data_IF_725686391182
#
_entry.id   IF_725686391182
#
_cell.length_a   1.000
_cell.length_b   1.000
_cell.length_c   1.000
_cell.angle_alpha   90.00
_cell.angle_beta   90.00
_cell.angle_gamma   90.00
#
_symmetry.space_group_name_H-M   'P 1'
#
loop_
_entity.id
_entity.type
_entity.pdbx_description
1 polymer ?
#
# COMPACT_ATOMS: atom_id res chain seq x y z
N UNK A 1 -71.91 12.33 -38.71
CA UNK A 1 -71.29 12.87 -37.62
C UNK A 1 -69.88 12.38 -36.88
N UNK A 2 -68.57 12.99 -37.07
CA UNK A 2 -67.46 11.69 -37.19
C UNK A 2 -67.27 12.91 -35.63
N UNK A 3 -66.33 11.84 -34.49
CA UNK A 3 -65.94 11.73 -33.71
C UNK A 3 -64.71 13.45 -33.65
N UNK A 4 -65.56 14.28 -33.21
CA UNK A 4 -64.55 15.47 -32.78
C UNK A 4 -64.01 15.39 -31.97
N UNK A 5 -64.08 14.67 -30.32
CA UNK A 5 -63.13 14.13 -29.08
C UNK A 5 -62.51 13.83 -28.92
N UNK A 6 -61.81 13.11 -29.89
CA UNK A 6 -60.90 11.86 -29.85
C UNK A 6 -59.03 12.10 -30.20
N UNK A 7 -59.38 13.29 -30.80
CA UNK A 7 -57.64 13.99 -31.28
C UNK A 7 -57.26 14.52 -30.09
N UNK A 8 -57.51 15.43 -29.15
CA UNK A 8 -56.98 15.90 -28.23
C UNK A 8 -56.05 15.06 -27.37
N UNK A 9 -56.94 14.22 -26.80
CA UNK A 9 -56.38 13.24 -26.26
C UNK A 9 -55.04 12.02 -26.86
N UNK A 10 -55.50 11.84 -28.19
CA UNK A 10 -54.55 10.91 -28.50
C UNK A 10 -53.05 11.96 -28.90
N UNK A 11 -53.31 13.34 -29.14
CA UNK A 11 -52.15 14.24 -29.07
C UNK A 11 -51.74 14.25 -28.12
N UNK A 12 -51.91 13.94 -26.68
CA UNK A 12 -51.84 14.55 -25.56
C UNK A 12 -50.71 13.36 -25.12
N UNK A 13 -51.62 11.90 -25.44
CA UNK A 13 -50.52 11.03 -25.14
C UNK A 13 -49.58 10.23 -26.22
N UNK A 14 -49.37 10.91 -27.39
CA UNK A 14 -48.46 10.97 -28.36
C UNK A 14 -46.77 11.65 -27.77
N UNK A 15 -47.21 13.06 -26.86
CA UNK A 15 -46.82 14.11 -26.44
C UNK A 15 -45.88 13.56 -24.97
N UNK A 16 -46.98 12.71 -23.94
CA UNK A 16 -46.56 12.19 -22.54
C UNK A 16 -45.25 11.05 -23.13
N UNK A 17 -45.29 10.15 -24.46
CA UNK A 17 -44.36 9.32 -25.18
C UNK A 17 -43.31 9.55 -25.16
N UNK A 18 -43.13 10.62 -26.15
CA UNK A 18 -42.46 11.55 -26.34
C UNK A 18 -41.23 12.23 -25.79
N UNK A 19 -42.13 13.03 -24.30
CA UNK A 19 -41.60 13.16 -23.22
C UNK A 19 -40.60 12.14 -21.85
N UNK A 20 -41.95 11.09 -22.03
CA UNK A 20 -40.66 9.80 -21.60
C UNK A 20 -40.00 9.50 -22.00
N UNK A 21 -39.55 9.47 -23.16
CA UNK A 21 -38.86 8.18 -24.16
C UNK A 21 -37.61 9.47 -24.41
N UNK A 22 -37.28 10.81 -24.03
CA UNK A 22 -36.87 12.02 -23.59
C UNK A 22 -36.29 11.69 -22.52
N UNK A 23 -36.75 11.39 -21.50
CA UNK A 23 -36.37 11.28 -20.72
C UNK A 23 -35.49 10.05 -19.79
N UNK A 24 -36.01 9.09 -20.73
CA UNK A 24 -35.01 7.81 -20.96
C UNK A 24 -33.76 8.27 -21.41
N UNK A 25 -33.70 8.45 -22.97
CA UNK A 25 -32.98 9.06 -23.29
C UNK A 25 -31.75 9.86 -22.39
N UNK A 26 -31.61 10.91 -21.81
CA UNK A 26 -30.99 11.46 -21.13
C UNK A 26 -30.79 10.90 -19.20
N UNK A 27 -31.36 9.93 -18.63
CA UNK A 27 -31.37 8.88 -18.08
C UNK A 27 -30.24 7.59 -17.97
N UNK A 28 -30.21 7.63 -19.44
CA UNK A 28 -29.68 6.16 -19.79
C UNK A 28 -27.69 6.72 -20.46
N UNK A 29 -27.78 8.27 -20.35
CA UNK A 29 -26.42 8.62 -20.65
C UNK A 29 -25.88 9.25 -19.56
N UNK A 30 -26.08 9.02 -18.05
CA UNK A 30 -25.32 9.62 -16.92
C UNK A 30 -24.60 8.76 -16.60
N UNK A 31 -24.47 7.37 -16.48
CA UNK A 31 -23.35 6.64 -16.46
C UNK A 31 -22.50 5.82 -17.79
N UNK A 32 -21.42 6.25 -18.62
CA UNK A 32 -20.99 5.47 -19.33
C UNK A 32 -20.51 4.13 -18.54
N UNK A 33 -20.73 3.01 -19.16
CA UNK A 33 -20.30 2.20 -18.56
C UNK A 33 -18.81 2.22 -18.55
N UNK A 34 -18.56 1.82 -17.38
CA UNK A 34 -17.06 1.61 -16.99
C UNK A 34 -16.13 0.64 -18.12
N UNK A 35 -15.11 1.81 -19.05
CA UNK A 35 -14.36 1.19 -20.08
C UNK A 35 -14.15 -0.10 -20.21
N UNK A 36 -14.01 -1.13 -21.11
CA UNK A 36 -14.76 -2.55 -20.76
C UNK A 36 -13.37 -3.02 -21.32
N UNK A 37 -12.27 -2.92 -20.69
CA UNK A 37 -11.09 -3.87 -20.97
C UNK A 37 -10.28 -2.95 -21.71
N UNK A 38 -9.13 -2.89 -21.75
CA UNK A 38 -7.94 -2.61 -22.67
C UNK A 38 -8.05 -3.80 -23.88
N UNK A 39 -7.85 -3.58 -25.07
CA UNK A 39 -8.25 -4.27 -26.08
C UNK A 39 -6.96 -4.96 -26.69
N UNK A 40 -6.65 -6.12 -26.15
CA UNK A 40 -5.71 -7.45 -27.08
C UNK A 40 -5.69 -7.12 -28.75
N UNK A 41 -4.49 -7.93 -29.20
CA UNK A 41 -4.40 -7.59 -30.91
C UNK A 41 -4.68 -8.83 -31.24
N UNK A 42 -5.62 -9.43 -31.43
CA UNK A 42 -5.83 -10.97 -31.85
C UNK A 42 -7.06 -10.86 -32.66
N UNK A 43 -7.52 -10.76 -34.01
CA UNK A 43 -8.76 -11.06 -34.34
C UNK A 43 -9.54 -12.27 -33.80
N UNK A 44 -10.86 -12.03 -33.53
CA UNK A 44 -11.90 -12.91 -33.57
C UNK A 44 -12.04 -13.48 -32.57
N UNK A 45 -11.33 -12.54 -31.29
CA UNK A 45 -12.02 -12.98 -29.64
C UNK A 45 -11.93 -11.98 -29.21
N UNK A 46 -13.06 -11.66 -28.46
CA UNK A 46 -12.24 -11.38 -27.29
C UNK A 46 -12.22 -11.56 -25.85
N UNK A 47 -10.99 -10.70 -25.61
CA UNK A 47 -10.41 -11.11 -24.39
C UNK A 47 -10.26 -10.00 -23.65
N UNK A 48 -10.93 -10.12 -22.07
CA UNK A 48 -10.41 -8.98 -20.95
C UNK A 48 -9.21 -8.79 -20.61
N UNK A 49 -8.62 -7.94 -20.66
CA UNK A 49 -7.24 -7.40 -19.90
C UNK A 49 -7.96 -7.05 -18.89
N UNK A 50 -6.80 -7.76 -17.64
CA UNK A 50 -6.71 -7.50 -16.44
C UNK A 50 -4.89 -6.36 -16.17
N UNK A 51 -5.55 -5.43 -15.16
CA UNK A 51 -4.23 -5.03 -14.79
C UNK A 51 -3.98 -5.92 -13.61
N UNK A 52 -2.44 -6.61 -13.49
CA UNK A 52 -2.40 -7.70 -11.99
C UNK A 52 -0.72 -6.81 -11.58
N UNK A 53 -1.12 -6.45 -10.38
CA UNK A 53 0.02 -5.68 -9.91
C UNK A 53 0.92 -7.29 -9.39
N UNK A 54 2.31 -6.78 -9.37
CA UNK A 54 3.23 -7.94 -9.00
C UNK A 54 4.44 -7.38 -8.09
N UNK A 55 4.96 -8.15 -7.18
CA UNK A 55 6.48 -7.38 -6.57
C UNK A 55 7.46 -7.36 -7.08
N UNK A 56 8.19 -6.39 -7.57
CA UNK A 56 9.93 -7.32 -7.99
C UNK A 56 10.92 -5.84 -7.18
N UNK A 57 11.72 -7.09 -6.38
CA UNK A 57 12.53 -5.75 -5.18
C UNK A 57 11.35 -6.03 -4.20
N UNK A 58 11.18 -4.42 -3.85
CA UNK A 58 10.68 -3.80 -2.51
C UNK A 58 9.50 -2.91 -3.28
N UNK A 59 9.16 -2.86 -4.50
CA UNK A 59 8.14 -2.31 -5.03
C UNK A 59 6.91 -2.81 -5.86
N UNK A 60 6.38 -2.24 -6.12
CA UNK A 60 4.82 -3.06 -6.70
C UNK A 60 5.01 -2.26 -7.93
N UNK A 61 5.03 -3.25 -8.95
CA UNK A 61 4.59 -3.29 -10.62
C UNK A 61 3.39 -3.84 -10.93
N UNK A 62 2.95 -3.26 -12.23
CA UNK A 62 1.76 -3.83 -12.46
C UNK A 62 1.99 -4.36 -14.20
N UNK A 63 1.21 -4.97 -15.11
CA UNK A 63 0.94 -5.76 -15.82
C UNK A 63 -0.22 -5.66 -16.10
N UNK A 64 -0.47 -6.12 -17.64
CA UNK A 64 -2.07 -6.29 -17.94
C UNK A 64 -1.92 -7.50 -18.29
N UNK A 65 -2.71 -8.53 -18.18
CA UNK A 65 -2.99 -9.58 -18.87
C UNK A 65 -4.32 -10.09 -19.47
N UNK A 66 -4.40 -10.67 -20.50
CA UNK A 66 -5.38 -11.05 -21.01
C UNK A 66 -5.82 -12.62 -20.60
N UNK A 67 -7.23 -12.72 -20.10
CA UNK A 67 -7.89 -14.09 -19.71
C UNK A 67 -8.66 -14.37 -20.66
N UNK A 68 -9.19 -16.03 -20.98
CA UNK A 68 -9.79 -16.50 -22.36
C UNK A 68 -10.79 -17.11 -21.57
N UNK A 69 -11.11 -16.97 -20.13
CA UNK A 69 -12.45 -17.17 -19.64
C UNK A 69 -12.83 -16.13 -18.52
N UNK A 70 -14.18 -15.92 -19.04
CA UNK A 70 -14.54 -14.59 -18.39
C UNK A 70 -15.57 -15.69 -17.31
N UNK A 71 -15.93 -14.94 -15.78
CA UNK A 71 -16.77 -15.76 -14.77
C UNK A 71 -17.96 -14.47 -14.85
N UNK A 72 -19.43 -14.13 -14.13
CA UNK A 72 -19.81 -12.97 -14.33
C UNK A 72 -19.67 -12.07 -13.51
N UNK A 73 -18.80 -12.10 -12.16
CA UNK A 73 -18.04 -11.58 -11.18
C UNK A 73 -16.99 -10.97 -12.01
N UNK A 74 -17.01 -9.52 -12.17
CA UNK A 74 -15.50 -8.91 -12.83
C UNK A 74 -13.86 -9.32 -11.25
N UNK A 75 -14.44 -8.89 -10.13
CA UNK A 75 -13.23 -9.56 -9.04
C UNK A 75 -13.20 -10.87 -9.21
N UNK A 76 -14.36 -12.16 -9.51
CA UNK A 76 -13.27 -12.88 -9.58
C UNK A 76 -13.04 -13.39 -10.63
N UNK A 77 -13.09 -12.58 -11.60
CA UNK A 77 -12.09 -12.43 -13.04
C UNK A 77 -10.47 -11.83 -12.59
N UNK A 78 -10.57 -10.78 -12.01
CA UNK A 78 -9.31 -10.57 -11.51
C UNK A 78 -8.39 -11.35 -10.63
N UNK A 79 -9.34 -11.98 -10.06
CA UNK A 79 -8.58 -13.23 -8.91
C UNK A 79 -8.10 -14.31 -9.87
N UNK A 80 -8.85 -14.93 -10.42
CA UNK A 80 -8.50 -15.92 -11.60
C UNK A 80 -7.38 -15.13 -12.15
N UNK A 81 -7.64 -13.98 -13.12
CA UNK A 81 -6.25 -13.31 -13.93
C UNK A 81 -4.70 -13.17 -13.05
N UNK A 82 -5.03 -13.07 -11.89
CA UNK A 82 -4.30 -12.95 -10.36
C UNK A 82 -3.38 -14.41 -10.27
N UNK A 83 -4.27 -15.52 -9.76
CA UNK A 83 -3.73 -16.77 -9.97
C UNK A 83 -2.84 -17.23 -10.97
N UNK A 84 -3.73 -17.12 -11.95
CA UNK A 84 -2.97 -17.61 -13.60
C UNK A 84 -1.63 -17.24 -13.84
N UNK A 85 -1.21 -15.74 -13.71
CA UNK A 85 -0.21 -15.24 -13.21
C UNK A 85 0.79 -15.61 -12.58
N UNK A 86 0.36 -15.69 -11.38
CA UNK A 86 1.26 -16.47 -10.04
C UNK A 86 1.81 -17.54 -10.17
N UNK A 87 0.74 -18.65 -10.97
CA UNK A 87 1.06 -20.02 -11.36
C UNK A 87 2.16 -20.22 -12.71
N UNK A 88 1.92 -18.99 -13.60
CA UNK A 88 3.00 -19.22 -14.42
C UNK A 88 4.61 -19.23 -14.25
N UNK A 89 4.80 -20.08 -13.54
CA UNK A 89 5.99 -20.49 -13.28
C UNK A 89 7.70 -20.62 -13.75
N UNK A 90 7.86 -19.73 -14.74
CA UNK A 90 8.67 -19.59 -16.13
C UNK A 90 9.45 -17.80 -16.33
N UNK A 91 9.38 -17.07 -15.14
CA UNK A 91 10.29 -15.98 -15.40
C UNK A 91 10.84 -15.90 -14.28
N UNK A 92 12.48 -15.72 -13.97
CA UNK A 92 13.05 -14.54 -13.65
C UNK A 92 13.10 -13.37 -14.04
N UNK A 93 12.17 -12.72 -14.55
CA UNK A 93 12.00 -11.46 -15.96
C UNK A 93 11.04 -10.56 -15.13
N UNK A 94 9.84 -11.49 -14.16
CA UNK A 94 8.87 -10.56 -13.84
C UNK A 94 8.67 -11.08 -12.79
N UNK A 95 8.58 -9.82 -11.64
CA UNK A 95 8.49 -10.22 -10.18
C UNK A 95 7.91 -11.46 -9.34
N UNK A 96 7.76 -11.87 -8.51
CA UNK A 96 6.67 -12.72 -7.80
C UNK A 96 5.67 -12.26 -7.25
N UNK A 97 4.68 -13.75 -7.39
CA UNK A 97 3.13 -13.24 -6.79
C UNK A 97 2.83 -14.27 -6.40
N UNK A 98 2.18 -14.04 -4.65
CA UNK A 98 2.04 -15.13 -3.84
C UNK A 98 0.50 -15.57 -4.23
N UNK A 99 0.94 -17.06 -3.90
CA UNK A 99 -0.82 -17.62 -4.67
C UNK A 99 -1.53 -17.85 -2.98
N UNK A 100 -2.40 -17.24 -3.54
CA UNK A 100 -4.02 -16.98 -2.48
C UNK A 100 -4.97 -17.64 -2.92
N UNK A 101 -5.15 -19.00 -1.92
CA UNK A 101 -6.13 -19.88 -2.20
C UNK A 101 -7.60 -19.33 -1.96
N UNK A 102 -8.24 -18.55 -2.84
CA UNK A 102 -9.62 -18.07 -2.16
C UNK A 102 -10.50 -19.21 -2.53
N UNK A 103 -11.04 -19.18 -1.80
CA UNK A 103 -12.11 -20.17 -2.07
C UNK A 103 -13.73 -19.56 -2.60
N UNK A 104 -14.28 -18.55 -2.24
CA UNK A 104 -15.31 -18.15 -2.32
C UNK A 104 -15.01 -16.52 -2.21
N UNK A 105 -15.68 -15.62 -2.77
CA UNK A 105 -15.79 -14.08 -2.50
C UNK A 105 -17.34 -13.42 -2.52
N UNK A 106 -17.15 -12.68 -1.38
CA UNK A 106 -18.44 -12.35 -1.03
C UNK A 106 -18.46 -10.55 -1.18
N UNK A 107 -19.55 -9.85 -2.36
CA UNK A 107 -18.84 -8.84 -2.54
C UNK A 107 -20.11 -7.81 -1.83
N UNK A 108 -20.00 -7.04 -0.66
CA UNK A 108 -20.69 -6.24 -0.06
C UNK A 108 -20.54 -4.82 -0.61
N UNK A 109 -21.80 -3.67 -0.22
CA UNK A 109 -21.63 -2.59 -0.61
C UNK A 109 -20.33 -1.70 -0.90
N UNK A 110 -19.62 -1.53 0.53
CA UNK A 110 -18.40 -1.35 0.79
C UNK A 110 -17.13 -2.40 0.08
N UNK A 111 -17.23 -2.85 0.83
CA UNK A 111 -16.31 -4.34 1.49
C UNK A 111 -16.39 -5.63 0.37
N UNK A 112 -15.22 -6.34 0.20
CA UNK A 112 -15.06 -7.68 -0.69
C UNK A 112 -14.54 -8.44 0.51
N UNK A 113 -15.61 -9.53 0.77
CA UNK A 113 -14.73 -10.32 1.62
C UNK A 113 -14.24 -11.50 0.95
N UNK A 114 -12.93 -11.85 0.64
CA UNK A 114 -12.41 -13.06 0.29
C UNK A 114 -12.20 -13.99 1.36
N UNK A 115 -12.73 -15.54 1.07
CA UNK A 115 -12.71 -16.68 2.08
C UNK A 115 -11.47 -17.56 1.12
N UNK A 116 -10.56 -17.12 2.33
CA UNK A 116 -9.22 -18.13 2.27
C UNK A 116 -9.03 -19.38 3.48
N UNK A 117 -8.58 -20.26 2.54
CA UNK A 117 -8.63 -21.67 3.48
C UNK A 117 -7.62 -21.43 4.61
N UNK A 118 -7.05 -22.16 5.79
CA UNK A 118 -6.51 -22.15 7.08
C UNK A 118 -5.05 -21.72 5.99
N UNK A 119 -4.85 -22.74 5.01
CA UNK A 119 -3.20 -22.77 4.67
C UNK A 119 -3.44 -21.80 3.49
N UNK A 120 -4.29 -20.94 3.28
CA UNK A 120 -4.18 -20.02 1.69
C UNK A 120 -3.23 -19.39 1.17
N UNK A 121 -2.75 -19.26 2.28
CA UNK A 121 -0.91 -18.38 1.87
C UNK A 121 0.28 -19.13 1.70
N UNK A 122 0.38 -20.07 0.54
CA UNK A 122 1.41 -21.00 0.16
C UNK A 122 2.79 -20.42 0.13
N UNK A 123 3.49 -20.45 0.66
CA UNK A 123 5.41 -20.50 0.50
C UNK A 123 5.96 -20.11 1.73
N UNK A 124 7.09 -21.01 2.05
CA UNK A 124 7.77 -20.42 3.08
C UNK A 124 9.38 -19.67 2.63
N UNK A 125 9.43 -19.15 1.82
CA UNK A 125 10.64 -18.41 0.67
C UNK A 125 9.86 -16.49 0.98
N UNK A 126 8.79 -16.12 1.61
CA UNK A 126 8.52 -14.82 1.43
C UNK A 126 8.88 -14.07 3.24
N UNK A 127 9.76 -13.11 3.32
CA UNK A 127 10.05 -12.36 4.16
C UNK A 127 8.91 -11.82 4.67
N UNK A 128 9.52 -10.92 5.85
CA UNK A 128 7.97 -10.48 6.49
C UNK A 128 7.92 -9.31 5.82
N UNK A 129 9.08 -8.03 5.53
CA UNK A 129 8.67 -7.39 4.84
C UNK A 129 7.93 -6.97 3.42
N UNK A 130 8.54 -8.26 2.54
CA UNK A 130 7.90 -8.13 1.26
C UNK A 130 6.28 -9.33 1.79
N UNK A 131 5.93 -9.78 2.30
CA UNK A 131 4.92 -10.36 2.69
C UNK A 131 3.35 -9.58 2.85
N UNK A 132 3.44 -8.35 3.39
CA UNK A 132 2.64 -6.91 2.96
C UNK A 132 2.49 -6.86 1.65
N UNK A 133 3.35 -6.64 0.82
CA UNK A 133 3.75 -6.25 -0.40
C UNK A 133 2.62 -7.33 -1.60
N UNK A 134 3.08 -8.36 -1.09
CA UNK A 134 2.20 -9.66 -1.59
C UNK A 134 0.57 -9.55 -1.51
N UNK A 135 0.19 -8.73 -0.16
CA UNK A 135 -0.94 -9.02 -0.11
C UNK A 135 -2.03 -7.98 -0.63
N UNK A 136 -0.73 -6.07 -1.11
CA UNK A 136 -1.26 -5.55 -1.68
C UNK A 136 -1.48 -5.67 -3.28
N UNK A 137 -0.46 -6.37 -3.28
CA UNK A 137 -0.54 -7.16 -5.25
C UNK A 137 -2.08 -7.72 -5.68
N UNK A 138 -2.61 -8.20 -4.53
CA UNK A 138 -3.66 -8.53 -4.78
C UNK A 138 -4.72 -8.06 -4.20
N UNK A 139 -4.67 -6.94 -3.21
CA UNK A 139 -5.71 -6.00 -3.51
C UNK A 139 -6.01 -4.87 -4.02
N UNK A 140 -4.60 -4.29 -4.75
CA UNK A 140 -4.61 -3.68 -5.86
C UNK A 140 -5.10 -4.04 -7.13
N UNK A 141 -5.09 -5.24 -7.18
CA UNK A 141 -5.43 -6.26 -8.45
C UNK A 141 -6.99 -5.98 -8.72
N UNK A 142 -7.72 -5.92 -7.52
CA UNK A 142 -8.89 -6.71 -7.01
C UNK A 142 -9.86 -5.20 -6.98
N UNK A 143 -9.36 -4.20 -6.52
CA UNK A 143 -9.87 -2.48 -6.25
C UNK A 143 -9.51 -1.89 -7.54
N UNK A 144 -8.69 -2.47 -8.41
CA UNK A 144 -8.77 -1.83 -9.78
C UNK A 144 -9.76 -2.36 -10.68
N UNK A 145 -10.80 -3.46 -10.14
CA UNK A 145 -11.83 -4.10 -10.97
C UNK A 145 -13.01 -3.65 -10.05
N UNK A 146 -12.69 -3.01 -8.60
CA UNK A 146 -14.14 -2.32 -8.16
C UNK A 146 -13.40 -1.43 -7.38
N UNK A 147 -13.18 -0.36 -7.79
CA UNK A 147 -12.53 1.33 -7.26
C UNK A 147 -13.81 1.37 -6.12
N UNK A 148 -13.14 1.50 -5.07
CA UNK A 148 -13.48 2.32 -4.16
C UNK A 148 -14.17 1.54 -2.63
N UNK A 149 -14.05 -0.18 -3.17
CA UNK A 149 -14.09 -1.09 -2.33
C UNK A 149 -12.96 -1.17 -1.43
N UNK A 150 -13.15 -1.54 -0.21
CA UNK A 150 -11.78 -2.11 0.53
C UNK A 150 -11.91 -4.15 0.84
N UNK A 151 -10.78 -4.50 0.98
CA UNK A 151 -10.98 -5.74 0.61
C UNK A 151 -10.20 -6.35 2.19
N UNK A 152 -11.31 -7.94 2.07
CA UNK A 152 -10.84 -8.27 3.86
C UNK A 152 -10.95 -9.87 3.68
N UNK A 153 -9.92 -10.57 4.52
CA UNK A 153 -9.87 -11.37 4.46
C UNK A 153 -10.65 -12.60 5.31
N UNK A 154 -11.42 -13.71 4.70
CA UNK A 154 -11.99 -14.80 6.03
C UNK A 154 -11.19 -16.04 5.79
N UNK A 155 -10.68 -16.51 7.27
CA UNK A 155 -10.26 -17.77 7.56
C UNK A 155 -11.00 -18.51 7.62
N UNK A 156 -11.29 -19.86 6.92
CA UNK A 156 -11.93 -20.66 7.62
C UNK A 156 -12.26 -21.03 8.63
N UNK A 157 -13.18 -21.84 9.21
CA UNK A 157 -12.96 -22.39 10.88
C UNK A 157 -12.49 -21.05 12.21
N UNK A 158 -12.16 -19.85 11.95
CA UNK A 158 -12.03 -19.14 12.34
C UNK A 158 -13.12 -17.97 12.79
N UNK A 159 -13.40 -17.38 14.36
CA UNK A 159 -13.83 -16.20 14.26
C UNK A 159 -13.09 -14.75 14.28
N UNK A 160 -11.99 -15.16 14.38
CA UNK A 160 -10.91 -13.93 14.19
C UNK A 160 -9.64 -14.65 13.21
N UNK A 161 -9.51 -13.94 12.34
CA UNK A 161 -8.52 -13.83 11.17
C UNK A 161 -7.10 -14.05 11.58
N UNK A 162 -6.23 -14.87 11.57
CA UNK A 162 -4.73 -14.95 12.45
C UNK A 162 -3.96 -13.38 11.62
N UNK A 163 -2.63 -13.50 12.58
CA UNK A 163 -1.88 -12.22 12.39
C UNK A 163 -1.23 -13.38 11.67
N UNK A 164 -0.73 -12.77 10.14
CA UNK A 164 0.54 -13.58 9.71
C UNK A 164 1.45 -12.41 9.47
N UNK A 165 2.51 -12.79 10.18
CA UNK A 165 3.96 -12.67 9.37
C UNK A 165 3.71 -10.97 9.87
N UNK A 166 3.31 -10.51 11.24
CA UNK A 166 3.43 -9.21 11.98
C UNK A 166 1.80 -8.22 10.74
N UNK A 167 1.31 -8.71 10.32
CA UNK A 167 0.19 -8.23 9.49
C UNK A 167 -1.60 -8.70 10.35
N UNK A 168 -2.27 -7.86 11.12
CA UNK A 168 -3.23 -8.10 11.09
C UNK A 168 -4.35 -8.41 10.02
N UNK A 169 -4.84 -9.47 9.64
CA UNK A 169 -5.61 -9.85 8.72
C UNK A 169 -7.18 -9.70 9.27
N UNK A 170 -7.52 -8.94 10.25
CA UNK A 170 -8.72 -8.78 10.32
C UNK A 170 -9.25 -7.40 10.32
N UNK A 171 -7.88 -6.61 9.46
CA UNK A 171 -8.24 -5.13 8.96
C UNK A 171 -8.78 -5.32 7.32
N UNK A 172 -9.48 -3.79 7.04
CA UNK A 172 -10.01 -3.64 5.89
C UNK A 172 -8.70 -3.23 5.28
N UNK A 173 -8.70 -4.02 3.85
CA UNK A 173 -7.45 -3.51 3.33
C UNK A 173 -7.66 -2.60 1.75
N UNK A 174 -7.56 -1.19 1.76
CA UNK A 174 -7.93 0.05 0.59
C UNK A 174 -6.62 -0.58 -0.59
N UNK A 175 -7.51 0.25 -1.84
CA UNK A 175 -6.00 0.23 -2.72
C UNK A 175 -5.34 1.23 -2.36
N UNK A 176 -3.72 1.83 -2.45
CA UNK A 176 -2.97 2.11 -2.68
C UNK A 176 -2.83 2.42 -1.10
N UNK A 177 -3.18 1.70 -0.02
CA UNK A 177 -3.23 1.77 1.00
C UNK A 177 -1.40 1.45 1.43
N UNK A 178 -1.13 3.00 1.21
CA UNK A 178 0.10 3.10 1.64
C UNK A 178 0.20 3.13 3.05
N UNK A 179 0.45 2.17 3.27
CA UNK A 179 1.24 1.61 4.99
C UNK A 179 2.72 1.35 4.01
N UNK A 180 3.30 3.09 3.79
CA UNK A 180 4.89 2.72 3.52
C UNK A 180 5.50 2.13 4.65
N UNK A 181 5.56 0.61 3.82
CA UNK A 181 6.56 0.32 4.25
C UNK A 181 8.30 0.32 3.27
N UNK A 182 8.84 1.20 4.00
CA UNK A 182 9.81 1.77 3.73
C UNK A 182 10.45 0.53 3.63
N UNK A 183 11.15 0.13 3.01
CA UNK A 183 12.32 -0.85 3.12
C UNK A 183 13.40 -0.86 3.81
N UNK A 184 13.86 -1.86 4.19
CA UNK A 184 14.97 -1.76 5.08
C UNK A 184 16.08 -1.00 4.31
N UNK A 185 16.34 -0.93 3.09
CA UNK A 185 17.42 0.03 1.80
C UNK A 185 16.87 1.55 1.90
N UNK A 186 15.54 1.69 1.76
CA UNK A 186 14.96 2.88 1.63
C UNK A 186 15.34 3.51 3.52
N UNK A 187 15.20 2.88 4.33
CA UNK A 187 15.05 2.92 5.94
C UNK A 187 16.98 3.28 5.90
N UNK A 188 17.42 2.50 5.49
CA UNK A 188 19.09 2.74 5.44
C UNK A 188 19.90 3.97 4.63
N UNK A 189 19.15 4.30 3.79
CA UNK A 189 19.47 5.81 3.20
C UNK A 189 19.54 6.65 3.66
N UNK A 190 18.29 6.66 4.23
CA UNK A 190 17.03 7.77 5.16
C UNK A 190 18.27 8.27 6.04
N UNK A 191 18.48 7.02 7.18
CA UNK A 191 19.13 7.18 8.16
C UNK A 191 21.30 8.15 7.58
N UNK A 192 21.42 7.13 6.66
CA UNK A 192 22.61 7.45 5.89
C UNK A 192 22.86 9.06 5.51
N UNK A 193 21.84 9.76 4.88
CA UNK A 193 21.61 10.85 4.47
C UNK A 193 21.58 12.15 5.69
N UNK A 194 20.50 11.36 7.01
CA UNK A 194 20.54 12.29 8.59
C UNK A 194 22.41 12.60 8.24
N UNK A 195 22.63 10.93 9.11
CA UNK A 195 24.35 11.08 9.88
C UNK A 195 25.43 11.76 8.50
N UNK A 196 24.99 11.66 7.32
CA UNK A 196 26.11 12.36 6.72
C UNK A 196 25.59 14.33 6.78
N UNK A 197 24.69 14.23 6.58
CA UNK A 197 24.18 16.06 7.27
C UNK A 197 24.49 16.45 8.37
N UNK A 198 24.73 15.63 9.61
CA UNK A 198 24.80 15.44 10.95
C UNK A 198 26.78 16.17 10.92
N UNK A 199 27.43 14.98 10.35
CA UNK A 199 28.61 14.73 10.09
C UNK A 199 29.30 16.24 9.36
N UNK A 200 28.79 16.65 8.40
CA UNK A 200 28.74 17.57 7.40
C UNK A 200 28.57 19.17 7.88
N UNK A 201 28.32 19.12 9.32
CA UNK A 201 27.55 20.38 10.26
C UNK A 201 26.58 21.11 9.49
N UNK A 202 25.90 20.43 8.52
CA UNK A 202 24.57 20.58 7.65
C UNK A 202 23.04 20.49 8.49
N UNK A 203 23.24 21.11 10.10
CA UNK A 203 22.13 20.98 11.44
C UNK A 203 20.96 21.25 9.98
N UNK A 204 20.53 22.66 9.39
CA UNK A 204 19.61 22.55 8.83
C UNK A 204 18.86 21.13 8.45
N UNK A 205 19.88 20.51 7.27
CA UNK A 205 19.44 19.17 6.67
C UNK A 205 19.03 18.54 7.25
N UNK A 206 19.52 17.96 8.92
CA UNK A 206 19.10 17.22 9.59
C UNK A 206 17.94 17.57 10.24
N UNK A 207 17.82 18.72 10.59
CA UNK A 207 16.54 19.27 11.64
C UNK A 207 15.32 18.93 10.87
N UNK A 208 15.13 19.17 9.03
CA UNK A 208 14.29 18.38 8.08
C UNK A 208 13.45 17.29 8.23
N UNK A 209 14.89 16.37 8.92
CA UNK A 209 14.34 14.92 8.89
C UNK A 209 14.13 14.52 10.17
N UNK A 210 13.95 15.52 11.27
CA UNK A 210 13.00 15.42 12.36
C UNK A 210 11.61 15.12 12.17
N UNK A 211 10.45 14.07 12.50
CA UNK A 211 9.27 14.36 12.61
C UNK A 211 8.66 15.97 12.72
N UNK A 212 7.87 16.54 12.11
CA UNK A 212 7.17 17.12 11.66
C UNK A 212 6.14 17.84 13.19
N UNK A 213 5.58 17.03 13.74
CA UNK A 213 5.40 16.67 15.02
C UNK A 213 6.50 17.35 16.00
N UNK A 214 7.18 16.60 16.16
CA UNK A 214 8.41 16.61 17.52
C UNK A 214 9.35 18.23 17.48
N UNK A 215 9.05 18.59 15.92
CA UNK A 215 9.99 19.88 16.12
C UNK A 215 9.00 20.86 16.27
N UNK A 216 7.71 20.52 16.60
CA UNK A 216 6.71 21.57 17.45
C UNK A 216 7.31 21.92 18.87
N UNK A 217 7.71 20.22 19.19
CA UNK A 217 8.02 20.82 20.69
C UNK A 217 9.66 20.94 21.23
N UNK A 218 10.69 20.86 19.82
CA UNK A 218 12.05 20.68 19.94
C UNK A 218 12.21 21.95 18.66
N UNK A 219 12.41 23.57 18.64
CA UNK A 219 12.88 24.14 17.81
C UNK A 219 14.46 23.59 17.12
N UNK A 220 14.69 24.65 16.63
CA UNK A 220 16.46 24.85 15.83
C UNK A 220 16.87 25.11 16.71
N UNK A 221 17.20 26.14 17.24
CA UNK A 221 17.92 26.22 18.62
C UNK A 221 18.05 25.79 19.56
N UNK A 222 17.01 24.49 19.92
CA UNK A 222 17.01 23.34 20.85
C UNK A 222 17.84 22.42 20.15
N UNK A 223 18.06 21.82 18.92
CA UNK A 223 18.22 20.74 18.21
C UNK A 223 19.86 21.03 18.12
N UNK A 224 20.23 22.42 17.18
CA UNK A 224 21.60 22.69 17.56
C UNK A 224 22.75 22.20 18.21
N UNK A 225 22.51 22.45 19.41
CA UNK A 225 23.58 22.24 20.48
C UNK A 225 23.68 20.70 20.42
N UNK A 226 22.66 19.83 20.41
CA UNK A 226 22.73 19.03 20.51
C UNK A 226 23.44 18.19 18.90
N UNK A 227 22.80 18.34 18.18
CA UNK A 227 23.68 18.14 16.82
C UNK A 227 25.25 18.20 16.70
N UNK A 228 25.63 19.06 16.97
CA UNK A 228 26.86 19.62 17.87
C UNK A 228 27.44 19.20 18.72
N UNK A 229 27.31 18.47 19.95
CA UNK A 229 27.27 17.29 21.14
C UNK A 229 27.45 16.23 20.24
N UNK A 230 26.55 15.78 19.45
CA UNK A 230 27.08 14.43 18.89
C UNK A 230 28.25 14.01 17.71
N UNK A 231 28.30 15.09 16.78
CA UNK A 231 29.45 14.93 16.11
C UNK A 231 30.46 15.44 16.74
N UNK A 232 31.02 15.67 18.07
CA UNK A 232 32.06 16.00 19.04
C UNK A 232 32.20 14.38 19.57
N UNK A 233 30.60 13.91 20.02
CA UNK A 233 31.21 12.44 20.59
C UNK A 233 31.68 11.20 19.04
N UNK A 234 30.89 11.99 17.96
CA UNK A 234 31.22 10.76 16.97
C UNK A 234 32.70 11.18 16.02
N UNK A 235 33.83 12.36 16.82
CA UNK A 235 34.61 12.66 15.93
C UNK A 235 35.54 11.74 14.82
N UNK A 236 34.61 11.97 13.46
CA UNK A 236 35.33 11.14 12.35
C UNK A 236 35.11 9.82 12.31
N UNK A 237 33.80 9.17 13.30
CA UNK A 237 33.36 8.23 13.45
C UNK A 237 32.02 7.88 12.42
N UNK A 238 31.99 7.58 11.29
CA UNK A 238 30.64 6.88 10.66
C UNK A 238 30.64 5.34 11.18
N UNK A 239 28.81 5.21 11.34
CA UNK A 239 28.73 3.64 11.46
C UNK A 239 28.84 2.78 10.48
N UNK A 240 29.05 1.80 11.12
CA UNK A 240 29.95 0.06 9.88
C UNK A 240 28.57 -0.48 9.73
N UNK A 241 27.84 -0.43 10.65
CA UNK A 241 26.71 -1.32 10.07
C UNK A 241 25.68 -0.91 10.97
N UNK A 242 24.03 -1.12 10.71
CA UNK A 242 22.92 -0.80 11.15
C UNK A 242 22.20 -2.28 11.50
N UNK A 243 21.52 -2.54 12.11
CA UNK A 243 20.69 -3.63 12.70
C UNK A 243 19.19 -3.04 13.05
N UNK A 244 18.23 -3.60 12.01
CA UNK A 244 16.82 -2.74 12.08
C UNK A 244 15.77 -3.70 12.61
N UNK A 245 15.06 -3.78 13.45
CA UNK A 245 13.58 -4.76 14.05
C UNK A 245 12.41 -3.31 13.85
N UNK A 246 11.63 -4.36 13.59
CA UNK A 246 9.93 -3.25 13.00
C UNK A 246 9.49 -3.23 14.66
N UNK A 247 8.41 -2.47 14.82
CA UNK A 247 8.09 -1.92 15.86
C UNK A 247 6.65 -1.59 15.17
N UNK A 248 5.65 -1.17 16.51
CA UNK A 248 4.03 -1.39 16.10
C UNK A 248 4.24 -0.09 15.71
N UNK A 249 4.94 1.22 16.01
CA UNK A 249 4.81 2.41 15.22
C UNK A 249 6.14 2.87 14.58
N UNK A 250 7.07 1.86 13.82
CA UNK A 250 7.84 2.50 13.33
C UNK A 250 8.89 1.09 13.03
N UNK A 251 10.18 1.50 13.20
CA UNK A 251 11.18 1.06 12.84
C UNK A 251 12.65 1.73 14.40
N UNK A 252 12.43 0.09 14.90
CA UNK A 252 13.77 0.29 15.86
C UNK A 252 15.36 0.35 15.66
N UNK A 253 16.18 1.04 15.16
CA UNK A 253 17.55 0.94 14.39
C UNK A 253 18.75 0.79 15.67
N UNK A 254 19.53 -0.27 15.50
CA UNK A 254 20.62 -0.33 16.20
C UNK A 254 21.69 -0.05 15.84
N UNK A 255 22.40 1.35 15.80
CA UNK A 255 23.62 1.68 14.65
C UNK A 255 25.10 1.22 15.85
N UNK A 256 26.17 0.59 15.22
CA UNK A 256 27.44 0.03 15.39
C UNK A 256 28.62 0.95 14.65
N UNK A 257 29.11 1.54 15.89
CA UNK A 257 30.43 2.36 15.17
C UNK A 257 31.84 1.29 15.42
N UNK A 258 33.07 1.60 14.81
CA UNK A 258 33.82 0.63 14.64
C UNK A 258 34.67 0.56 15.87
N UNK A 259 34.92 1.20 16.71
CA UNK A 259 34.93 0.74 18.65
C UNK A 259 34.60 -0.17 19.57
N UNK A 260 32.84 -0.43 18.75
CA UNK A 260 31.73 -0.66 19.95
C UNK A 260 32.61 -2.12 20.49
N UNK A 261 33.47 -2.87 21.05
CA UNK A 261 33.81 -4.07 21.47
C UNK A 261 33.71 -3.44 22.92
N UNK A 262 33.29 -2.16 23.33
CA UNK A 262 33.24 -1.51 24.57
C UNK A 262 31.61 -0.58 24.94
N UNK A 263 31.24 -0.61 23.95
CA UNK A 263 29.70 0.08 23.45
C UNK A 263 30.59 1.69 23.52
N UNK A 264 29.52 2.84 22.21
CA UNK A 264 27.71 2.51 22.70
C UNK A 264 27.57 1.90 21.49
N UNK A 265 26.35 0.98 21.90
CA UNK A 265 25.37 0.65 20.80
C UNK A 265 23.84 1.89 20.87
N UNK A 266 24.16 2.43 19.88
CA UNK A 266 22.81 3.39 20.46
C UNK A 266 21.31 2.56 19.45
N UNK A 267 20.80 3.07 20.18
CA UNK A 267 18.95 2.55 19.65
C UNK A 267 17.87 4.02 19.39
N UNK A 268 18.01 3.54 17.73
CA UNK A 268 17.06 5.05 17.51
C UNK A 268 15.98 4.83 17.05
N UNK A 269 14.72 5.41 17.37
CA UNK A 269 13.11 5.37 16.56
C UNK A 269 13.18 6.01 15.49
N UNK A 270 12.28 5.36 14.46
CA UNK A 270 12.01 5.77 12.95
C UNK A 270 10.66 5.56 12.95
N UNK A 271 10.06 6.67 12.21
CA UNK A 271 8.52 6.81 11.95
C UNK A 271 8.53 7.33 10.45
N UNK A 272 7.85 6.37 9.70
CA UNK A 272 7.23 6.20 7.84
C UNK A 272 6.18 7.60 8.11
N UNK A 273 6.45 8.26 7.29
CA UNK A 273 5.28 9.30 7.31
C UNK A 273 4.73 9.70 5.79
N UNK A 274 4.09 9.00 5.14
CA UNK A 274 3.84 9.17 3.47
C UNK A 274 5.49 8.55 2.98
N UNK A 275 5.38 9.25 2.06
CA UNK A 275 6.99 8.66 1.01
C UNK A 275 8.26 9.04 1.87
N UNK A 276 8.38 9.89 3.48
CA UNK A 276 9.22 9.80 4.48
C UNK A 276 9.62 9.63 5.04
N UNK A 277 11.10 9.00 6.03
CA UNK A 277 10.90 8.83 6.99
C UNK A 277 12.08 9.88 7.89
N UNK A 278 11.73 9.93 9.21
CA UNK A 278 11.42 10.92 10.15
C UNK A 278 12.18 9.81 10.94
N UNK A 279 13.30 10.56 11.84
CA UNK A 279 13.84 10.31 13.39
C UNK A 279 12.87 10.51 14.45
N UNK A 280 12.34 9.67 15.13
CA UNK A 280 11.35 10.66 16.27
C UNK A 280 12.98 10.52 17.28
N UNK A 281 12.56 12.35 18.02
CA UNK A 281 13.36 13.18 18.58
C UNK A 281 13.34 12.52 19.91
N UNK A 282 12.38 11.84 20.46
CA UNK A 282 11.89 11.36 22.12
C UNK A 282 12.51 10.04 22.01
N UNK A 283 13.25 9.32 21.13
CA UNK A 283 14.12 8.14 21.48
C UNK A 283 14.95 8.33 22.14
N UNK A 284 15.33 7.11 23.10
CA UNK A 284 15.82 6.75 24.26
C UNK A 284 17.92 8.15 23.94
N UNK A 285 18.07 7.73 22.82
CA UNK A 285 19.80 8.24 21.94
C UNK A 285 19.43 9.26 22.41
N UNK A 286 18.12 10.34 21.94
CA UNK A 286 17.91 11.54 21.91
C UNK A 286 17.91 12.07 23.24
N UNK A 287 17.01 11.66 24.01
CA UNK A 287 16.61 11.90 25.64
C UNK A 287 17.97 11.64 26.15
N UNK A 288 18.73 10.44 25.95
CA UNK A 288 20.27 10.79 26.79
C UNK A 288 20.94 11.99 26.45
N UNK A 289 20.54 12.95 25.43
CA UNK A 289 21.28 14.35 24.73
C UNK A 289 21.13 15.21 25.46
N UNK A 290 19.28 15.23 26.12
CA UNK A 290 18.45 15.97 26.67
C UNK A 290 19.27 16.07 27.85
N UNK A 291 18.70 15.05 28.53
CA UNK A 291 18.59 15.35 30.09
C UNK A 291 20.73 15.26 30.81
N UNK A 292 21.39 15.55 29.80
CA UNK A 292 22.56 16.62 30.32
C UNK A 292 22.81 18.05 30.25
N UNK A 293 21.20 18.43 30.09
CA UNK A 293 20.84 19.90 30.62
C UNK A 293 20.24 19.79 31.86
N UNK A 294 20.80 18.91 32.67
CA UNK A 294 19.48 18.77 34.42
C UNK A 294 20.61 19.16 35.30
N UNK A 295 22.12 19.30 35.34
CA UNK A 295 23.10 19.77 36.05
C UNK A 295 24.41 20.62 35.62
#
# INVERSE_FOLDING_TARGET
MIHKHGYPLLVIFLCAVIVINMFFLFYQASDPPPAPYDMGPRPGNFFPSFRIYYVEGEELHSVKRLIQTMRVSPVLNAISAYNMVAQETMYDRYGKLMIIDVIDVVEGEETIFLKVKPDGFKENHYTTENYYLYIMSLVNTITEVAPGKRVTFLFEDTVENPVLYSIDMNRLFSRDESVVLHSSAEVYEELELFLRALDRQNTNIAYQKILPEDRRYYNYSDFYPYAKAYNNLHLNEMPVDYRMSRTEEGYCVTIYYPDSSASPVEVWELQGVGESIYILMRSEAFEQFAEKKGD
#
